data_IF_323842056417
#
_entry.id   IF_323842056417
#
_cell.length_a   1.000
_cell.length_b   1.000
_cell.length_c   1.000
_cell.angle_alpha   90.00
_cell.angle_beta   90.00
_cell.angle_gamma   90.00
#
_symmetry.space_group_name_H-M   'P 1'
#
loop_
_entity.id
_entity.type
_entity.pdbx_description
1 polymer ?
#
# COMPACT_ATOMS: atom_id res chain seq x y z
N UNK A 1 14.15 15.24 7.38
CA UNK A 1 14.33 14.18 8.27
C UNK A 1 13.55 13.35 8.63
N UNK A 2 13.02 12.32 8.32
CA UNK A 2 11.99 11.28 8.75
C UNK A 2 12.61 10.55 10.41
N UNK A 3 11.82 10.14 11.19
CA UNK A 3 12.40 10.21 12.63
C UNK A 3 13.23 9.16 12.65
N UNK A 4 13.35 8.37 11.74
CA UNK A 4 14.70 7.37 11.92
C UNK A 4 15.94 7.95 11.48
N UNK A 5 15.99 8.27 10.58
CA UNK A 5 17.21 9.79 10.37
C UNK A 5 17.61 11.00 11.31
N UNK A 6 16.49 11.08 12.09
CA UNK A 6 16.48 12.27 13.10
C UNK A 6 17.05 12.23 14.20
N UNK A 7 16.56 10.76 14.71
CA UNK A 7 17.00 9.54 15.89
C UNK A 7 18.49 8.89 15.65
N UNK A 8 18.77 8.54 14.25
CA UNK A 8 20.01 7.78 13.68
C UNK A 8 20.81 8.65 12.77
N UNK A 9 21.94 9.02 13.58
CA UNK A 9 22.82 9.86 12.59
C UNK A 9 23.12 8.90 11.29
N UNK A 10 22.58 9.32 9.84
CA UNK A 10 23.30 9.31 8.89
C UNK A 10 24.59 9.88 8.32
N UNK A 11 25.06 9.28 7.24
CA UNK A 11 26.98 9.65 7.22
C UNK A 11 25.87 11.27 6.57
N UNK A 12 27.04 11.87 6.18
CA UNK A 12 26.93 13.18 5.67
C UNK A 12 26.63 13.27 3.85
N UNK A 13 26.98 12.35 3.35
CA UNK A 13 27.13 11.53 1.98
C UNK A 13 25.14 11.12 1.22
N UNK A 14 24.79 11.19 2.69
CA UNK A 14 23.35 10.88 2.39
C UNK A 14 22.74 12.75 1.81
N UNK A 15 23.15 13.13 1.80
CA UNK A 15 22.82 15.03 2.31
C UNK A 15 23.43 15.25 0.72
N UNK A 16 24.53 14.72 0.12
CA UNK A 16 24.98 15.40 -0.97
C UNK A 16 25.34 14.45 -2.38
N UNK A 17 24.85 13.16 -2.08
CA UNK A 17 24.67 12.17 -3.70
C UNK A 17 23.59 11.18 -3.57
N UNK A 18 23.09 10.59 -4.08
CA UNK A 18 22.05 9.46 -4.41
C UNK A 18 22.30 8.59 -3.15
N UNK A 19 21.44 8.00 -2.67
CA UNK A 19 21.55 7.16 -2.06
C UNK A 19 20.35 5.69 -1.64
N UNK A 20 21.08 5.12 -1.68
CA UNK A 20 19.47 3.67 -1.47
C UNK A 20 19.42 3.36 -0.12
N UNK A 21 18.11 3.33 -0.32
CA UNK A 21 17.27 3.46 1.52
C UNK A 21 16.67 2.08 0.98
N UNK A 22 16.36 1.16 2.23
CA UNK A 22 15.90 0.16 1.92
C UNK A 22 14.84 -0.16 3.10
N UNK A 23 14.04 -0.74 2.95
CA UNK A 23 12.78 -1.16 4.35
C UNK A 23 12.56 -2.82 4.12
N UNK A 24 13.39 -3.90 4.57
CA UNK A 24 12.88 -5.35 4.81
C UNK A 24 11.55 -5.57 5.46
N UNK A 25 10.69 -6.16 5.02
CA UNK A 25 9.25 -6.23 5.97
C UNK A 25 9.13 -8.27 6.08
N UNK A 26 8.98 -8.88 7.38
CA UNK A 26 9.27 -9.69 7.28
C UNK A 26 7.99 -10.17 8.52
N UNK A 27 6.84 -11.23 7.76
CA UNK A 27 5.70 -11.12 8.83
C UNK A 27 6.20 -12.66 9.66
N UNK A 28 5.23 -12.71 10.39
CA UNK A 28 5.43 -13.58 11.56
C UNK A 28 6.38 -13.77 12.56
N UNK A 29 5.80 -14.73 13.32
CA UNK A 29 5.94 -14.50 15.38
C UNK A 29 7.87 -14.74 15.04
N UNK A 30 8.36 -14.80 14.04
CA UNK A 30 10.31 -14.62 13.66
C UNK A 30 10.70 -13.73 12.46
N UNK A 31 9.45 -13.13 12.47
CA UNK A 31 9.60 -11.57 11.30
C UNK A 31 10.34 -10.29 11.66
N UNK A 32 10.51 -9.47 11.45
CA UNK A 32 11.11 -8.22 11.25
C UNK A 32 10.66 -7.32 10.46
N UNK A 33 11.07 -5.79 10.66
CA UNK A 33 11.03 -4.83 10.20
C UNK A 33 12.58 -4.18 10.21
N UNK A 34 13.37 -4.32 8.90
CA UNK A 34 14.90 -3.59 9.01
C UNK A 34 14.83 -2.55 7.93
N UNK A 35 15.56 -1.44 8.77
CA UNK A 35 15.96 -0.48 7.72
C UNK A 35 17.39 -0.71 7.45
N UNK A 36 17.99 -0.44 5.93
CA UNK A 36 18.96 0.09 5.28
C UNK A 36 19.34 0.92 4.58
N UNK A 37 20.63 1.53 4.94
CA UNK A 37 21.03 2.23 3.81
C UNK A 37 22.33 2.18 3.33
N UNK A 38 22.27 1.49 2.08
CA UNK A 38 23.76 1.21 1.06
C UNK A 38 23.68 -0.46 1.43
N UNK A 39 23.19 -1.31 2.04
CA UNK A 39 23.31 -2.72 2.37
C UNK A 39 23.72 -2.68 3.29
N UNK A 40 23.42 -1.26 4.46
CA UNK A 40 23.88 -1.97 5.70
C UNK A 40 22.78 -1.45 6.81
N UNK A 41 22.35 -1.85 7.92
CA UNK A 41 21.81 -2.38 8.74
C UNK A 41 21.84 -1.26 9.58
N UNK A 42 20.81 -0.51 9.54
CA UNK A 42 20.76 0.75 10.92
C UNK A 42 19.79 0.65 11.93
N UNK A 43 18.77 0.06 11.65
CA UNK A 43 17.50 -0.18 12.55
C UNK A 43 17.00 -1.49 12.02
N UNK A 44 16.49 -2.21 13.05
CA UNK A 44 15.29 -2.86 13.21
C UNK A 44 14.62 -2.99 14.45
N UNK A 45 13.32 -3.60 14.09
CA UNK A 45 12.39 -3.77 15.08
C UNK A 45 12.26 -5.67 14.86
N UNK A 46 12.42 -6.22 15.39
CA UNK A 46 12.47 -7.83 15.44
C UNK A 46 10.92 -7.83 15.97
N UNK A 47 9.89 -8.99 15.28
CA UNK A 47 8.24 -9.36 15.67
C UNK A 47 8.68 -9.44 17.46
N UNK A 48 9.49 -10.25 18.13
CA UNK A 48 9.67 -10.35 19.44
C UNK A 48 9.68 -8.83 20.56
N UNK A 49 10.01 -8.22 20.14
CA UNK A 49 9.54 -6.40 20.12
C UNK A 49 7.82 -6.35 20.38
N UNK A 50 7.20 -6.91 19.40
CA UNK A 50 5.57 -6.63 19.72
C UNK A 50 5.02 -7.96 20.35
N UNK A 51 5.51 -8.86 19.86
CA UNK A 51 4.63 -10.26 20.50
C UNK A 51 5.37 -10.67 22.06
N UNK A 52 6.24 -10.15 22.66
CA UNK A 52 6.83 -10.38 23.43
C UNK A 52 7.78 -8.71 24.32
N UNK A 53 6.77 -8.20 24.77
CA UNK A 53 7.67 -6.62 25.01
C UNK A 53 7.76 -6.74 26.72
N UNK A 54 8.58 -6.35 27.19
CA UNK A 54 8.91 -5.86 28.31
C UNK A 54 8.02 -6.30 29.41
N UNK A 55 7.77 -6.58 30.37
CA UNK A 55 7.20 -6.74 31.20
C UNK A 55 7.20 -6.24 32.66
N UNK A 56 5.83 -5.80 33.51
CA UNK A 56 5.87 -5.32 34.73
C UNK A 56 5.60 -6.35 35.40
N UNK A 57 5.58 -6.39 36.90
CA UNK A 57 5.09 -7.15 37.89
C UNK A 57 3.29 -7.61 37.49
N UNK A 58 2.99 -6.29 37.29
CA UNK A 58 1.11 -6.60 36.66
C UNK A 58 0.94 -6.84 35.50
N UNK A 59 2.02 -7.65 34.22
CA UNK A 59 2.47 -8.04 33.18
C UNK A 59 1.16 -7.07 32.17
N UNK A 60 1.18 -5.81 32.24
CA UNK A 60 0.26 -5.01 31.55
C UNK A 60 0.52 -4.36 30.09
N UNK A 61 1.65 -4.89 29.75
CA UNK A 61 1.88 -4.88 28.28
C UNK A 61 1.03 -5.46 27.51
N UNK A 62 0.01 -4.89 26.52
CA UNK A 62 0.29 -5.53 25.31
C UNK A 62 0.53 -6.42 24.41
N UNK A 63 0.54 -7.62 24.28
CA UNK A 63 1.17 -8.50 23.41
C UNK A 63 0.47 -8.26 22.06
N UNK A 64 1.26 -8.46 20.96
CA UNK A 64 0.54 -7.81 19.88
C UNK A 64 1.29 -8.99 18.71
N UNK A 65 0.48 -9.12 17.27
CA UNK A 65 1.36 -9.84 16.06
C UNK A 65 2.50 -9.28 15.89
N UNK A 66 3.37 -9.76 14.91
CA UNK A 66 3.61 -8.96 13.89
C UNK A 66 2.60 -7.91 13.25
N UNK A 67 3.16 -6.89 12.25
CA UNK A 67 2.36 -5.93 11.65
C UNK A 67 2.42 -6.79 10.20
N UNK A 68 0.80 -7.16 9.55
CA UNK A 68 1.17 -8.34 8.14
C UNK A 68 -0.31 -7.59 7.37
N UNK A 69 -0.78 -6.53 7.82
CA UNK A 69 -1.57 -5.87 7.53
C UNK A 69 -0.94 -4.79 5.78
N UNK A 70 -1.60 -5.02 4.58
CA UNK A 70 -0.85 -4.35 3.89
C UNK A 70 -0.87 -3.25 3.65
N UNK A 71 -0.09 -2.14 3.44
CA UNK A 71 0.62 -0.86 3.62
C UNK A 71 0.95 -0.14 1.96
N UNK A 72 0.48 1.74 2.03
CA UNK A 72 1.37 1.88 1.03
C UNK A 72 2.88 2.46 1.57
N UNK A 73 3.63 2.74 0.17
CA UNK A 73 4.62 3.58 0.59
C UNK A 73 4.61 5.22 -0.02
N UNK A 74 4.53 6.28 1.52
CA UNK A 74 4.24 7.21 1.34
C UNK A 74 6.18 8.06 1.38
N UNK A 75 6.23 9.32 0.29
CA UNK A 75 7.41 9.77 0.39
C UNK A 75 6.87 11.07 0.47
N UNK A 76 6.95 12.49 1.58
CA UNK A 76 6.57 13.23 1.63
C UNK A 76 7.86 14.45 2.49
N UNK A 77 7.78 15.82 1.95
CA UNK A 77 8.88 16.25 2.67
C UNK A 77 8.08 17.36 3.36
N UNK A 78 8.41 17.72 5.10
CA UNK A 78 7.57 18.05 5.82
C UNK A 78 8.47 18.63 6.63
N UNK A 79 7.81 20.34 7.22
CA UNK A 79 8.73 21.21 7.77
C UNK A 79 8.40 21.46 9.17
N UNK A 80 8.81 21.20 9.96
CA UNK A 80 8.31 21.44 11.75
C UNK A 80 8.78 22.55 12.69
N UNK A 81 8.04 23.30 13.42
CA UNK A 81 8.69 24.44 13.96
C UNK A 81 9.19 23.76 15.29
N UNK A 82 9.16 22.52 15.78
CA UNK A 82 9.46 21.94 17.07
C UNK A 82 9.79 20.60 16.85
N UNK A 83 10.42 20.18 16.23
CA UNK A 83 10.66 18.45 15.35
C UNK A 83 12.12 18.54 14.73
N UNK A 84 12.91 17.97 14.85
CA UNK A 84 13.69 17.79 13.71
C UNK A 84 14.71 19.07 13.27
N UNK A 85 14.92 19.52 12.15
CA UNK A 85 15.30 20.85 11.22
C UNK A 85 14.14 22.15 11.45
N UNK A 86 14.34 23.00 12.78
CA UNK A 86 13.54 23.75 12.99
C UNK A 86 14.20 24.74 11.92
N UNK A 87 12.78 25.42 11.21
CA UNK A 87 13.09 26.74 10.15
C UNK A 87 13.67 28.16 11.25
N UNK A 88 14.72 28.55 10.55
CA UNK A 88 14.66 30.31 11.55
C UNK A 88 13.53 30.73 12.01
N UNK A 89 13.40 31.59 12.88
CA UNK A 89 12.55 32.58 12.99
C UNK A 89 10.73 31.64 12.82
N UNK A 90 11.26 30.65 13.61
CA UNK A 90 9.64 29.89 13.22
C UNK A 90 8.66 30.30 14.20
N UNK A 91 7.45 31.07 13.48
CA UNK A 91 6.51 31.51 14.15
C UNK A 91 6.25 32.68 14.85
N UNK A 92 7.65 33.94 14.14
CA UNK A 92 8.36 35.05 14.30
C UNK A 92 7.70 35.71 13.24
N UNK A 93 7.48 35.18 12.00
CA UNK A 93 7.03 36.13 10.57
C UNK A 93 8.46 35.57 9.40
N UNK A 94 9.09 36.67 9.47
CA UNK A 94 10.38 35.95 8.29
C UNK A 94 10.97 35.18 8.62
N UNK A 95 11.62 34.08 7.35
CA UNK A 95 12.66 33.55 7.89
C UNK A 95 13.88 34.32 8.41
N UNK A 96 13.92 35.24 7.50
CA UNK A 96 15.29 36.08 7.78
C UNK A 96 15.17 36.93 9.06
N UNK A 97 14.01 37.14 10.14
CA UNK A 97 14.40 37.29 10.84
C UNK A 97 14.48 39.45 10.85
N UNK A 98 15.33 39.80 11.49
CA UNK A 98 16.06 41.14 11.15
C UNK A 98 16.98 41.25 10.18
N UNK A 99 17.63 39.89 9.69
CA UNK A 99 18.41 39.87 8.43
C UNK A 99 20.15 39.74 9.25
N UNK A 100 20.21 40.05 10.37
CA UNK A 100 21.88 40.12 10.60
C UNK A 100 22.21 38.89 11.05
N UNK A 101 21.77 37.87 10.82
CA UNK A 101 22.42 36.80 11.04
C UNK A 101 22.84 35.88 10.02
N UNK A 102 24.30 35.81 9.62
CA UNK A 102 24.77 35.09 8.55
C UNK A 102 24.32 33.60 8.52
N UNK A 103 23.81 33.10 9.67
CA UNK A 103 23.49 32.11 9.41
C UNK A 103 22.22 31.48 8.80
N UNK A 104 20.88 32.09 9.55
CA UNK A 104 19.73 32.11 9.21
C UNK A 104 19.55 32.61 7.68
N UNK A 105 20.29 33.53 7.28
CA UNK A 105 20.24 34.12 6.19
C UNK A 105 20.62 33.21 5.08
N UNK A 106 21.51 32.32 5.20
CA UNK A 106 22.58 31.20 4.29
C UNK A 106 20.88 30.34 4.79
N UNK A 107 20.36 29.57 5.29
CA UNK A 107 19.25 28.67 5.51
C UNK A 107 18.34 28.82 4.76
N UNK A 108 17.75 30.52 4.80
CA UNK A 108 16.60 31.09 4.20
C UNK A 108 17.18 31.22 2.28
N UNK A 109 18.40 31.24 2.09
CA UNK A 109 18.82 31.06 0.78
C UNK A 109 18.31 30.35 0.13
N UNK A 110 18.46 29.13 0.94
CA UNK A 110 18.81 27.38 0.69
C UNK A 110 17.29 27.31 0.01
N UNK A 111 16.00 27.89 0.02
CA UNK A 111 14.90 27.43 -0.45
C UNK A 111 14.74 28.27 -1.67
N UNK A 112 13.92 27.36 -2.47
CA UNK A 112 13.16 26.13 -2.20
C UNK A 112 14.11 24.51 -2.07
N UNK A 113 13.88 23.80 -1.12
CA UNK A 113 14.71 22.88 -1.05
C UNK A 113 13.65 21.40 -1.36
N UNK A 114 14.28 20.60 -2.13
CA UNK A 114 13.96 19.27 -2.88
C UNK A 114 14.19 18.29 -2.69
N UNK A 115 12.96 17.34 -2.28
CA UNK A 115 13.49 15.56 -2.05
C UNK A 115 13.37 15.37 -3.60
N UNK A 116 14.42 14.54 -4.30
CA UNK A 116 14.71 13.94 -5.49
C UNK A 116 14.45 12.47 -5.38
N UNK A 117 14.09 11.91 -6.20
CA UNK A 117 13.87 10.35 -6.12
C UNK A 117 14.16 9.74 -7.61
N UNK A 118 15.24 9.05 -7.62
CA UNK A 118 15.64 8.39 -8.79
C UNK A 118 14.59 7.53 -9.04
N UNK A 119 14.45 6.48 -8.19
CA UNK A 119 13.35 5.08 -8.54
C UNK A 119 13.70 5.00 -7.25
N UNK A 120 12.38 3.82 -6.99
CA UNK A 120 11.70 2.91 -6.08
C UNK A 120 11.17 2.02 -6.94
N UNK A 121 11.80 0.63 -6.15
CA UNK A 121 11.86 -0.81 -6.10
C UNK A 121 10.92 -1.73 -5.20
N UNK A 122 10.22 -2.10 -5.67
CA UNK A 122 8.94 -2.95 -4.57
C UNK A 122 9.54 -4.37 -5.16
N UNK A 123 9.62 -5.29 -3.79
CA UNK A 123 10.26 -6.65 -4.11
C UNK A 123 8.79 -7.59 -3.30
N UNK A 124 8.45 -8.20 -4.07
CA UNK A 124 7.02 -9.21 -3.13
C UNK A 124 8.34 -10.89 -3.26
N UNK A 125 8.42 -11.64 -2.16
CA UNK A 125 8.64 -13.09 -1.77
C UNK A 125 7.72 -13.91 -3.12
N UNK A 126 8.19 -14.67 -4.09
CA UNK A 126 7.39 -15.61 -4.60
C UNK A 126 7.75 -16.67 -4.94
N UNK A 127 8.63 -17.42 -3.68
CA UNK A 127 9.40 -18.67 -3.60
C UNK A 127 8.40 -19.65 -3.29
N UNK A 128 8.06 -20.40 -3.06
CA UNK A 128 7.11 -22.01 -2.91
C UNK A 128 7.22 -21.94 -1.09
N UNK A 129 7.91 -21.17 -0.68
CA UNK A 129 8.34 -21.46 1.04
C UNK A 129 7.85 -19.90 1.40
N UNK A 130 7.17 -19.23 0.95
CA UNK A 130 6.76 -17.75 1.11
C UNK A 130 5.90 -17.87 1.94
N UNK A 131 5.81 -16.82 3.11
CA UNK A 131 4.23 -17.09 3.99
C UNK A 131 3.95 -15.58 3.36
N UNK A 132 4.52 -15.04 2.14
CA UNK A 132 3.59 -13.31 1.86
C UNK A 132 1.94 -14.47 0.77
N UNK A 133 0.90 -14.03 1.42
CA UNK A 133 0.16 -14.29 0.56
C UNK A 133 -0.42 -13.03 -0.18
N UNK A 134 -0.33 -12.89 -1.52
CA UNK A 134 -0.62 -12.04 -2.89
C UNK A 134 -2.37 -12.28 -2.93
N UNK A 135 -2.91 -10.85 -2.76
CA UNK A 135 -4.54 -11.14 -2.94
C UNK A 135 -5.33 -10.02 -2.08
N UNK A 136 -6.77 -10.68 -2.71
CA UNK A 136 -7.47 -9.10 -2.07
C UNK A 136 -8.17 -9.85 -0.84
N UNK A 137 -8.37 -11.74 -0.93
CA UNK A 137 -8.89 -12.09 0.04
C UNK A 137 -7.69 -13.15 0.16
N UNK A 138 -6.90 -13.66 1.09
CA UNK A 138 -6.33 -14.15 1.16
C UNK A 138 -6.88 -15.23 2.21
N UNK A 139 -6.61 -16.71 1.90
CA UNK A 139 -7.13 -17.28 3.10
C UNK A 139 -6.80 -17.28 4.92
N UNK A 140 -5.71 -16.82 4.92
CA UNK A 140 -4.53 -16.04 6.07
C UNK A 140 -5.46 -14.71 6.72
N UNK A 141 -5.92 -14.07 5.55
CA UNK A 141 -6.36 -12.71 6.34
C UNK A 141 -7.77 -12.78 5.36
N UNK A 142 -8.83 -13.19 5.36
CA UNK A 142 -10.07 -12.90 5.11
C UNK A 142 -10.83 -11.74 4.57
N UNK A 143 -10.02 -10.62 3.89
CA UNK A 143 -10.60 -9.36 3.84
C UNK A 143 -11.91 -9.20 3.69
N UNK A 144 -12.24 -10.10 2.50
CA UNK A 144 -13.76 -9.85 2.05
C UNK A 144 -14.40 -10.32 2.88
N UNK A 145 -14.36 -11.11 4.00
CA UNK A 145 -15.35 -11.17 5.02
C UNK A 145 -15.42 -10.52 6.06
N UNK A 146 -14.20 -10.04 6.46
CA UNK A 146 -13.85 -8.57 7.66
C UNK A 146 -14.95 -7.49 6.68
N UNK A 147 -14.38 -7.35 5.63
CA UNK A 147 -15.34 -6.04 5.24
C UNK A 147 -16.91 -5.80 5.22
N UNK A 148 -16.97 -7.38 4.53
CA UNK A 148 -18.61 -7.43 4.76
C UNK A 148 -19.81 -7.53 5.97
N UNK A 149 -18.64 -7.99 7.34
CA UNK A 149 -18.88 -8.11 8.54
C UNK A 149 -19.21 -6.39 9.24
N UNK A 150 -18.37 -5.71 8.48
CA UNK A 150 -17.75 -4.34 8.90
C UNK A 150 -18.32 -3.10 8.05
N UNK A 151 -19.15 -3.13 7.14
CA UNK A 151 -19.65 -2.51 6.04
C UNK A 151 -20.24 -1.13 6.35
N UNK A 152 -20.56 -1.10 7.83
CA UNK A 152 -20.93 0.72 7.85
C UNK A 152 -19.80 1.18 7.90
N UNK A 153 -18.21 0.78 8.03
CA UNK A 153 -17.24 1.27 8.20
C UNK A 153 -16.57 1.95 7.28
N UNK A 154 -16.61 0.85 5.87
CA UNK A 154 -16.50 1.46 4.20
C UNK A 154 -17.41 1.83 3.59
N UNK A 155 -18.63 2.28 4.13
CA UNK A 155 -19.55 2.71 3.26
C UNK A 155 -20.44 4.06 3.61
N UNK A 156 -20.90 4.85 3.29
CA UNK A 156 -21.39 5.91 3.32
C UNK A 156 -22.01 6.52 1.64
N UNK A 157 -22.87 7.53 2.00
CA UNK A 157 -23.44 8.34 1.16
C UNK A 157 -22.79 8.78 0.21
N UNK A 158 -21.33 8.87 0.12
CA UNK A 158 -20.44 9.42 -0.88
C UNK A 158 -19.78 8.00 -1.58
N UNK A 159 -19.74 6.71 -1.07
CA UNK A 159 -18.93 5.76 -1.45
C UNK A 159 -19.89 4.84 -0.91
N UNK A 160 -20.78 4.60 -1.66
CA UNK A 160 -21.56 3.09 -1.47
C UNK A 160 -21.47 1.76 -2.00
N UNK A 161 -21.70 0.84 -1.06
CA UNK A 161 -21.79 -0.75 -1.59
C UNK A 161 -21.51 -1.09 -3.15
N UNK A 162 -20.98 -0.74 -4.18
CA UNK A 162 -21.71 -1.33 -5.03
C UNK A 162 -21.15 -2.45 -5.37
N UNK A 163 -21.36 -3.80 -5.59
CA UNK A 163 -21.36 -4.95 -6.50
C UNK A 163 -20.77 -4.84 -7.98
N UNK A 164 -19.61 -5.35 -8.55
CA UNK A 164 -19.22 -5.26 -10.01
C UNK A 164 -19.17 -6.19 -10.54
N UNK A 165 -19.53 -5.87 -11.75
CA UNK A 165 -20.45 -7.13 -12.74
C UNK A 165 -19.27 -7.22 -13.82
N UNK A 166 -18.89 -8.05 -13.87
CA UNK A 166 -17.32 -8.11 -15.49
C UNK A 166 -15.81 -7.47 -14.56
N UNK A 167 -15.49 -7.10 -15.32
CA UNK A 167 -13.99 -6.20 -15.55
C UNK A 167 -12.93 -6.80 -14.84
N UNK A 168 -13.49 -8.28 -14.35
CA UNK A 168 -12.20 -9.08 -13.84
C UNK A 168 -10.78 -8.97 -14.76
N UNK A 169 -10.28 -8.75 -14.58
CA UNK A 169 -8.25 -9.47 -15.70
C UNK A 169 -8.48 -10.68 -16.05
N UNK A 170 -8.84 -11.09 -16.88
CA UNK A 170 -8.66 -12.35 -17.88
C UNK A 170 -7.78 -12.87 -18.96
N UNK A 171 -6.90 -13.68 -19.36
CA UNK A 171 -6.66 -13.78 -20.70
C UNK A 171 -7.26 -14.35 -21.76
N UNK A 172 -7.52 -15.24 -20.82
CA UNK A 172 -8.81 -16.84 -21.72
C UNK A 172 -10.56 -16.43 -21.18
N UNK A 173 -11.47 -17.08 -21.74
CA UNK A 173 -12.70 -16.93 -21.81
C UNK A 173 -12.88 -17.71 -20.21
N UNK A 174 -11.96 -18.70 -20.09
CA UNK A 174 -11.89 -20.04 -19.24
C UNK A 174 -12.03 -19.19 -18.03
N UNK A 175 -11.63 -18.46 -17.64
CA UNK A 175 -11.14 -17.24 -16.84
C UNK A 175 -12.27 -16.47 -16.52
N UNK A 176 -13.20 -16.43 -16.97
CA UNK A 176 -14.67 -15.87 -16.90
C UNK A 176 -15.77 -16.26 -16.94
N UNK A 177 -15.40 -18.08 -16.56
CA UNK A 177 -16.90 -18.58 -16.72
C UNK A 177 -16.59 -19.73 -15.62
N UNK A 178 -17.51 -20.69 -15.17
CA UNK A 178 -17.49 -21.81 -14.40
C UNK A 178 -16.88 -22.76 -14.75
N UNK A 179 -15.75 -23.42 -14.24
CA UNK A 179 -15.17 -24.94 -14.66
C UNK A 179 -16.14 -25.99 -14.02
N UNK A 180 -16.85 -26.70 -14.74
CA UNK A 180 -17.88 -27.97 -14.07
C UNK A 180 -18.28 -28.42 -15.13
N UNK A 181 -18.43 -30.01 -14.82
CA UNK A 181 -18.83 -30.98 -15.33
C UNK A 181 -19.32 -30.49 -16.98
N UNK A 182 -20.33 -29.79 -17.01
CA UNK A 182 -20.79 -29.44 -18.35
C UNK A 182 -20.69 -28.05 -18.34
N UNK A 183 -20.27 -27.84 -19.77
CA UNK A 183 -19.25 -26.51 -19.93
C UNK A 183 -20.61 -25.61 -20.35
N UNK A 184 -20.30 -24.73 -19.09
CA UNK A 184 -21.69 -23.47 -19.22
C UNK A 184 -20.84 -21.96 -19.23
N UNK A 185 -20.68 -21.79 -20.16
CA UNK A 185 -20.18 -20.11 -20.92
C UNK A 185 -21.32 -19.56 -19.72
N UNK A 186 -20.42 -18.56 -18.68
CA UNK A 186 -21.20 -17.65 -18.08
C UNK A 186 -20.74 -15.90 -18.48
N UNK A 187 -19.50 -16.04 -19.01
CA UNK A 187 -19.12 -14.89 -19.69
C UNK A 187 -17.53 -15.09 -20.52
N UNK A 188 -17.51 -14.02 -20.89
CA UNK A 188 -15.67 -14.16 -22.38
C UNK A 188 -14.95 -13.19 -22.04
N UNK A 189 -13.40 -13.03 -21.90
CA UNK A 189 -12.51 -12.44 -22.23
C UNK A 189 -12.47 -11.76 -23.25
N UNK A 190 -12.81 -10.11 -22.88
CA UNK A 190 -12.30 -9.40 -24.58
C UNK A 190 -11.26 -9.10 -24.67
N UNK A 191 -11.23 -8.49 -25.83
CA UNK A 191 -9.90 -7.67 -26.68
C UNK A 191 -8.65 -7.10 -25.30
N UNK A 192 -9.38 -6.36 -24.84
CA UNK A 192 -8.95 -5.43 -23.43
C UNK A 192 -8.37 -6.26 -22.44
N UNK A 193 -9.31 -7.18 -22.29
CA UNK A 193 -8.57 -8.12 -21.10
C UNK A 193 -9.35 -8.13 -19.79
N UNK A 194 -10.48 -8.35 -20.05
CA UNK A 194 -11.61 -7.96 -19.39
C UNK A 194 -12.82 -9.17 -19.08
N UNK A 195 -13.33 -9.77 -17.78
CA UNK A 195 -14.36 -10.39 -18.08
C UNK A 195 -15.62 -9.54 -18.68
N UNK A 196 -16.58 -9.80 -19.64
CA UNK A 196 -17.50 -9.19 -19.70
C UNK A 196 -18.73 -10.89 -20.05
N UNK A 197 -19.46 -10.57 -19.32
CA UNK A 197 -21.09 -11.59 -19.28
C UNK A 197 -21.80 -11.86 -20.35
N UNK A 198 -21.99 -13.12 -20.17
CA UNK A 198 -22.72 -13.44 -21.22
C UNK A 198 -24.18 -13.46 -21.63
N UNK A 199 -24.64 -13.51 -20.65
CA UNK A 199 -26.36 -13.22 -20.62
C UNK A 199 -26.52 -12.45 -19.17
N UNK A 200 -27.53 -11.68 -18.87
CA UNK A 200 -27.75 -11.19 -17.66
C UNK A 200 -28.14 -12.44 -16.58
N UNK A 201 -28.17 -13.08 -16.46
CA UNK A 201 -28.11 -14.30 -15.75
C UNK A 201 -26.71 -14.85 -14.67
N UNK A 202 -26.02 -14.03 -14.78
CA UNK A 202 -24.42 -14.00 -14.13
C UNK A 202 -23.94 -12.76 -14.06
N UNK A 203 -23.33 -12.11 -13.10
CA UNK A 203 -22.81 -11.13 -12.22
C UNK A 203 -21.50 -11.65 -11.68
N UNK A 204 -21.12 -10.49 -10.91
CA UNK A 204 -19.80 -10.83 -9.94
C UNK A 204 -18.39 -10.07 -11.34
N UNK A 205 -17.04 -10.08 -10.25
CA UNK A 205 -16.08 -9.71 -11.37
C UNK A 205 -15.60 -10.54 -12.44
N UNK A 206 -16.03 -11.77 -12.23
CA UNK A 206 -15.37 -13.01 -13.40
C UNK A 206 -16.27 -13.69 -14.07
N UNK A 207 -17.89 -13.16 -13.52
CA UNK A 207 -19.39 -13.67 -14.10
C UNK A 207 -19.42 -14.94 -13.71
N UNK A 208 -19.09 -15.21 -12.61
CA UNK A 208 -19.46 -16.62 -11.96
C UNK A 208 -20.10 -16.60 -10.18
N UNK A 209 -21.16 -15.78 -10.65
CA UNK A 209 -22.26 -15.83 -9.86
C UNK A 209 -22.92 -15.16 -9.99
N UNK A 210 -24.60 -16.45 -9.53
CA UNK A 210 -25.96 -16.42 -10.07
C UNK A 210 -26.03 -14.53 -9.68
N UNK A 211 -26.65 -14.19 -11.08
CA UNK A 211 -27.64 -13.17 -11.20
C UNK A 211 -29.09 -12.91 -10.47
N UNK A 212 -29.23 -12.55 -9.39
CA UNK A 212 -30.59 -12.21 -8.37
C UNK A 212 -31.25 -10.99 -8.70
N UNK A 213 -32.97 -11.33 -9.09
CA UNK A 213 -33.81 -10.13 -9.67
C UNK A 213 -33.37 -8.60 -9.23
N UNK A 214 -32.43 -8.40 -8.14
CA UNK A 214 -31.84 -6.90 -7.44
C UNK A 214 -30.80 -6.51 -8.03
N UNK A 215 -29.69 -7.07 -9.06
CA UNK A 215 -28.71 -7.12 -10.02
C UNK A 215 -28.99 -6.22 -11.06
N UNK A 216 -28.74 -4.59 -10.19
CA UNK A 216 -28.76 -3.57 -11.04
C UNK A 216 -27.70 -3.35 -12.01
N UNK A 217 -28.25 -3.64 -13.50
CA UNK A 217 -26.37 -3.26 -14.48
C UNK A 217 -25.94 -2.35 -13.89
N UNK A 218 -25.13 -2.39 -13.87
CA UNK A 218 -23.59 -1.27 -14.07
C UNK A 218 -23.72 -1.23 -15.30
N UNK A 219 -24.96 0.08 -16.10
CA UNK A 219 -24.27 0.29 -17.34
C UNK A 219 -23.13 0.92 -17.37
N UNK A 220 -22.39 1.31 -18.49
CA UNK A 220 -20.57 2.39 -18.60
C UNK A 220 -21.64 3.71 -18.08
N UNK A 221 -21.38 3.88 -16.67
CA UNK A 221 -21.47 4.81 -16.11
C UNK A 221 -19.89 5.58 -16.32
N UNK A 222 -19.56 6.54 -17.25
CA UNK A 222 -18.15 7.09 -17.11
C UNK A 222 -17.95 7.93 -16.11
N UNK A 223 -17.24 6.95 -15.15
CA UNK A 223 -17.26 7.36 -13.83
C UNK A 223 -15.82 7.35 -14.39
N UNK A 224 -15.10 8.67 -14.67
CA UNK A 224 -13.58 9.18 -14.43
C UNK A 224 -12.79 8.90 -12.86
N UNK A 225 -12.93 7.62 -12.46
CA UNK A 225 -12.69 7.11 -11.16
C UNK A 225 -10.64 6.72 -11.73
N UNK A 226 -9.82 7.63 -11.18
CA UNK A 226 -8.90 7.33 -11.34
C UNK A 226 -8.00 6.22 -10.64
N UNK A 227 -8.45 4.58 -11.20
CA UNK A 227 -7.82 3.66 -11.08
C UNK A 227 -6.34 3.43 -10.64
N UNK A 228 -5.73 3.54 -9.66
CA UNK A 228 -4.39 3.44 -9.79
C UNK A 228 -3.90 2.51 -10.04
N UNK A 229 -3.20 3.03 -11.41
CA UNK A 229 -2.25 1.88 -12.27
C UNK A 229 -1.47 1.44 -11.74
N UNK A 230 -0.73 0.72 -10.71
CA UNK A 230 -0.16 -0.31 -10.48
C UNK A 230 0.69 -0.82 -11.63
N UNK A 231 1.68 -0.16 -12.22
CA UNK A 231 2.65 -0.72 -13.58
C UNK A 231 3.41 -1.67 -12.83
N UNK A 232 2.99 -2.81 -13.40
CA UNK A 232 3.64 -4.31 -13.56
C UNK A 232 4.08 -4.45 -14.35
N UNK A 233 6.10 -4.12 -14.63
CA UNK A 233 7.00 -4.33 -15.45
C UNK A 233 7.53 -5.87 -15.43
N UNK A 234 7.02 -7.13 -15.90
CA UNK A 234 8.03 -8.26 -16.19
C UNK A 234 7.34 -9.41 -15.38
N UNK A 235 6.17 -9.64 -15.68
CA UNK A 235 6.10 -10.98 -16.39
C UNK A 235 4.16 -11.12 -16.63
N UNK A 236 4.01 -11.89 -17.89
CA UNK A 236 3.20 -11.21 -18.51
C UNK A 236 1.35 -11.69 -17.95
N UNK A 237 1.45 -11.56 -16.57
CA UNK A 237 -0.03 -11.93 -15.98
C UNK A 237 -0.16 -11.30 -15.01
N UNK A 238 -1.82 -10.45 -14.76
CA UNK A 238 -2.02 -9.13 -13.81
C UNK A 238 -2.57 -10.17 -12.81
N UNK A 239 -1.83 -10.40 -11.92
CA UNK A 239 -1.89 -11.28 -10.50
C UNK A 239 -2.47 -10.46 -9.59
N UNK A 240 -3.71 -9.66 -9.17
CA UNK A 240 -4.50 -8.95 -8.16
C UNK A 240 -4.84 -7.76 -8.38
N UNK A 241 -5.35 -7.17 -9.31
CA UNK A 241 -6.87 -5.72 -9.18
C UNK A 241 -7.58 -6.25 -8.37
N UNK A 242 -7.80 -5.71 -7.18
CA UNK A 242 -9.20 -5.97 -6.35
C UNK A 242 -10.10 -5.33 -6.85
N UNK A 243 -11.48 -6.12 -7.04
CA UNK A 243 -12.46 -5.63 -7.65
C UNK A 243 -13.40 -4.29 -6.33
#
# INVERSE_FOLDING_TARGET
>A
MDAISSDWEVHMAAYLDWVTYSVEWVMGDAGYVRWEVENQVIFEIPAEALTNPPQDTAQMNPKKIMVEEPMYIIFNVALSSSWGSSPPHAGEGSCRGDGSSSEDNAICDSFPMYLKIDYIQLYQDTSDNSDMAIGCDPASHPTKQWIEDNIDDYTDTDNPYTAVSGLAFCNSDDECTIDSSTPVSTGTCTSDGHCEYSTDSWTGPRCTEPASSSSTRCGLSAATGLWLRTFSTGDGSPKGACP
#
